data_IF_137006722240
#
_entry.id   IF_137006722240
#
_cell.length_a   1.000
_cell.length_b   1.000
_cell.length_c   1.000
_cell.angle_alpha   90.00
_cell.angle_beta   90.00
_cell.angle_gamma   90.00
#
_symmetry.space_group_name_H-M   'P 1'
#
loop_
_entity.id
_entity.type
_entity.pdbx_description
1 polymer ?
#
# COMPACT_ATOMS: atom_id res chain seq x y z
N UNK A 1 7.44 -3.41 -37.86
CA UNK A 1 6.96 -4.12 -36.32
C UNK A 1 8.31 -4.53 -35.29
N UNK A 2 7.78 -3.55 -34.24
CA UNK A 2 8.99 -3.45 -33.09
C UNK A 2 8.48 -5.02 -32.38
N UNK A 3 9.32 -5.63 -31.86
CA UNK A 3 8.72 -6.17 -31.19
C UNK A 3 8.74 -6.13 -29.65
N UNK A 4 7.40 -5.60 -29.21
CA UNK A 4 7.06 -5.35 -27.81
C UNK A 4 7.73 -6.72 -27.03
N UNK A 5 8.45 -5.95 -25.84
CA UNK A 5 8.88 -7.07 -25.01
C UNK A 5 7.41 -7.92 -24.27
N UNK A 6 7.28 -9.13 -24.34
CA UNK A 6 6.14 -9.68 -23.90
C UNK A 6 5.63 -9.06 -22.52
N UNK A 7 4.87 -8.48 -22.21
CA UNK A 7 4.83 -8.00 -20.98
C UNK A 7 3.91 -9.17 -20.29
N UNK A 8 4.23 -9.92 -19.64
CA UNK A 8 3.50 -11.91 -19.90
C UNK A 8 2.28 -11.04 -18.44
N UNK A 9 1.03 -11.17 -18.61
CA UNK A 9 0.28 -11.27 -17.51
C UNK A 9 1.23 -11.74 -15.96
N UNK A 10 1.28 -10.66 -15.57
CA UNK A 10 1.78 -11.07 -14.25
C UNK A 10 0.41 -11.13 -13.11
N UNK A 11 -0.56 -11.47 -13.09
CA UNK A 11 -1.31 -12.17 -12.18
C UNK A 11 -0.92 -10.83 -10.83
N UNK A 12 -1.71 -9.88 -10.64
CA UNK A 12 -1.48 -9.09 -9.51
C UNK A 12 -2.18 -9.27 -8.65
N UNK A 13 -2.23 -9.58 -7.55
CA UNK A 13 -2.68 -10.41 -6.17
C UNK A 13 -2.55 -9.86 -5.24
N UNK A 14 -3.88 -8.97 -5.14
CA UNK A 14 -3.96 -7.99 -3.91
C UNK A 14 -4.88 -8.49 -2.55
N UNK A 15 -4.01 -8.17 -1.31
CA UNK A 15 -4.57 -8.73 -0.33
C UNK A 15 -5.30 -7.10 0.65
N UNK A 16 -6.00 -7.30 0.87
CA UNK A 16 -6.70 -6.06 2.01
C UNK A 16 -6.11 -6.17 3.61
N UNK A 17 -5.25 -5.58 3.55
CA UNK A 17 -4.50 -5.32 5.21
C UNK A 17 -5.85 -4.77 6.34
N UNK A 18 -6.12 -3.65 5.68
CA UNK A 18 -7.22 -2.70 6.67
C UNK A 18 -8.08 -2.24 6.00
N UNK A 19 -8.91 -1.93 6.41
CA UNK A 19 -10.46 -0.93 5.62
C UNK A 19 -10.90 -0.60 6.73
N UNK A 20 -11.42 1.07 6.99
CA UNK A 20 -12.52 1.42 7.23
C UNK A 20 -13.10 2.69 6.77
N UNK A 21 -14.15 3.05 6.84
CA UNK A 21 -14.67 4.19 5.65
C UNK A 21 -13.69 5.43 5.45
N UNK A 22 -12.80 5.14 5.73
CA UNK A 22 -11.73 6.64 5.94
C UNK A 22 -10.17 6.04 5.38
N UNK A 23 -10.48 5.15 5.36
CA UNK A 23 -8.71 4.97 5.46
C UNK A 23 -8.86 3.03 5.05
N UNK A 24 -8.31 2.65 3.61
CA UNK A 24 -7.64 1.56 3.19
C UNK A 24 -6.39 1.21 2.85
N UNK A 25 -5.87 0.19 3.23
CA UNK A 25 -4.73 -0.59 3.04
C UNK A 25 -4.99 -2.03 2.66
N UNK A 26 -3.72 -1.92 1.29
CA UNK A 26 -3.95 -3.47 0.88
C UNK A 26 -2.48 -3.89 -0.37
N UNK A 27 -2.29 -4.81 0.30
CA UNK A 27 -0.64 -4.79 -0.16
C UNK A 27 -0.94 -6.20 -1.50
N UNK A 28 -0.18 -5.93 -2.47
CA UNK A 28 0.24 -6.42 -3.98
C UNK A 28 0.99 -7.61 -3.85
N UNK A 29 1.33 -8.55 -4.13
CA UNK A 29 1.92 -9.69 -3.43
C UNK A 29 3.05 -9.95 -4.45
N UNK A 30 2.37 -9.91 -5.64
CA UNK A 30 3.47 -10.02 -6.74
C UNK A 30 4.31 -9.03 -6.89
N UNK A 31 4.44 -7.88 -6.27
CA UNK A 31 5.37 -6.94 -6.71
C UNK A 31 5.93 -6.27 -5.20
N UNK A 32 5.09 -7.07 -4.42
CA UNK A 32 5.57 -6.51 -3.05
C UNK A 32 5.55 -4.85 -2.70
N UNK A 33 4.39 -4.33 -2.96
CA UNK A 33 4.15 -3.21 -2.87
C UNK A 33 2.95 -2.92 -1.79
N UNK A 34 2.80 -1.78 -1.13
CA UNK A 34 2.09 -1.29 -0.36
C UNK A 34 0.94 -0.35 -0.64
N UNK A 35 -0.50 -0.24 -1.16
CA UNK A 35 -1.52 0.63 -1.41
C UNK A 35 -2.21 1.49 0.01
N UNK A 36 -1.99 3.06 0.04
CA UNK A 36 -2.47 3.21 1.25
C UNK A 36 -3.42 3.97 0.82
N UNK A 37 -4.68 4.60 0.81
CA UNK A 37 -5.90 4.83 -0.03
C UNK A 37 -6.37 6.21 1.47
N UNK A 38 -6.57 6.92 1.21
CA UNK A 38 -7.10 8.25 2.02
C UNK A 38 -8.16 8.84 1.33
N UNK A 39 -9.49 7.81 1.82
CA UNK A 39 -10.76 7.88 0.47
C UNK A 39 -11.26 9.71 0.69
N UNK A 40 -11.67 10.39 1.44
CA UNK A 40 -12.14 12.11 1.88
C UNK A 40 -11.21 12.71 0.92
N UNK A 41 -9.68 12.16 1.43
CA UNK A 41 -8.97 13.06 0.52
C UNK A 41 -8.41 13.14 -1.56
N UNK A 42 -9.26 11.54 -1.62
CA UNK A 42 -8.67 11.26 -2.90
C UNK A 42 -7.34 10.77 -3.02
N UNK A 43 -6.78 10.59 -1.59
CA UNK A 43 -4.97 10.46 -1.75
C UNK A 43 -4.46 9.00 -1.89
N UNK A 44 -4.01 8.58 -2.91
CA UNK A 44 -3.64 7.08 -2.85
C UNK A 44 -2.08 7.26 -3.06
N UNK A 45 -1.24 6.02 -1.83
CA UNK A 45 -0.03 6.38 -2.12
C UNK A 45 0.36 4.97 -2.32
N UNK A 46 1.32 5.12 -3.33
CA UNK A 46 1.85 3.48 -3.36
C UNK A 46 3.24 3.29 -3.22
N UNK A 47 3.62 2.25 -2.31
CA UNK A 47 4.94 2.43 -1.56
C UNK A 47 5.62 0.79 -1.73
N UNK A 48 6.94 0.89 -2.08
CA UNK A 48 7.17 -0.75 -1.65
C UNK A 48 7.03 -1.39 -0.24
N UNK A 49 7.57 -2.30 0.16
CA UNK A 49 7.51 -2.76 1.36
C UNK A 49 7.83 -2.31 2.69
N UNK A 50 9.16 -1.87 2.36
CA UNK A 50 10.09 -1.37 3.28
C UNK A 50 9.52 0.24 3.83
N UNK A 51 9.80 0.90 2.75
CA UNK A 51 8.77 2.49 2.85
C UNK A 51 7.20 2.16 3.53
N UNK A 52 6.32 1.16 2.98
CA UNK A 52 5.21 0.67 3.71
C UNK A 52 5.33 0.31 5.11
N UNK A 53 6.37 -0.27 5.51
CA UNK A 53 6.82 -0.93 7.17
C UNK A 53 7.24 0.33 7.92
N UNK A 54 8.06 1.14 7.35
CA UNK A 54 8.79 2.68 7.88
C UNK A 54 7.57 3.07 8.36
N UNK A 55 6.26 3.55 7.00
CA UNK A 55 5.51 4.46 7.56
C UNK A 55 4.55 3.84 8.88
N UNK A 56 4.18 2.38 8.73
CA UNK A 56 3.74 1.82 9.75
C UNK A 56 4.73 1.90 11.24
N UNK A 57 5.68 1.55 11.62
CA UNK A 57 6.60 2.04 12.45
C UNK A 57 6.38 3.23 13.15
N UNK A 58 6.75 4.39 12.21
CA UNK A 58 6.11 5.54 12.52
C UNK A 58 4.74 5.83 13.04
N UNK A 59 3.93 5.81 12.03
CA UNK A 59 2.33 5.42 12.86
C UNK A 59 2.15 5.34 14.53
N UNK A 60 3.12 3.57 14.29
CA UNK A 60 2.15 2.89 15.32
C UNK A 60 3.10 4.14 16.89
N UNK A 61 4.39 4.31 17.00
CA UNK A 61 5.06 5.23 17.67
C UNK A 61 4.48 6.62 17.87
N UNK A 62 3.62 7.17 16.51
CA UNK A 62 2.95 8.44 17.28
C UNK A 62 1.84 8.18 17.94
N UNK A 63 0.94 6.88 17.36
CA UNK A 63 -0.30 6.66 18.36
C UNK A 63 0.01 6.41 20.02
N UNK A 64 0.97 5.56 19.88
CA UNK A 64 1.45 5.43 21.50
C UNK A 64 1.92 6.68 22.47
N UNK A 65 2.53 7.58 21.65
CA UNK A 65 2.76 9.20 21.76
C UNK A 65 1.80 9.79 22.35
N UNK A 66 0.37 9.84 21.88
CA UNK A 66 -0.74 10.76 21.98
C UNK A 66 -1.87 10.03 22.75
N UNK A 67 -1.73 8.93 23.01
CA UNK A 67 -2.50 8.05 23.75
C UNK A 67 -2.38 8.05 25.41
N UNK A 68 -0.86 8.31 25.53
CA UNK A 68 0.42 8.46 27.15
C UNK A 68 -0.52 9.87 27.75
#
# INVERSE_FOLDING_TARGET
MANEPNNGDHEHVFQEVYLSDSVGVSEETTHGTVTVELFERGLIIHMDRDEGMELARAFTALARYIDD
#
